data_IF_160495277985
#
_entry.id   IF_160495277985
#
_cell.length_a   1.000
_cell.length_b   1.000
_cell.length_c   1.000
_cell.angle_alpha   90.00
_cell.angle_beta   90.00
_cell.angle_gamma   90.00
#
_symmetry.space_group_name_H-M   'P 1'
#
loop_
_entity.id
_entity.type
_entity.pdbx_description
1 polymer ?
#
# COMPACT_ATOMS: atom_id res chain seq x y z
N UNK A 1 -25.72 31.03 29.08
CA UNK A 1 -25.17 31.43 27.71
C UNK A 1 -24.80 29.80 27.10
N UNK A 2 -25.37 29.96 25.97
CA UNK A 2 -25.11 28.47 24.91
C UNK A 2 -24.29 28.97 23.93
N UNK A 3 -23.17 28.56 23.85
CA UNK A 3 -22.28 28.69 22.70
C UNK A 3 -22.97 27.54 21.65
N UNK A 4 -22.71 27.92 20.33
CA UNK A 4 -23.69 27.26 19.24
C UNK A 4 -22.07 26.52 18.84
N UNK A 5 -22.01 25.17 18.34
CA UNK A 5 -20.63 24.31 18.28
C UNK A 5 -19.80 25.41 16.61
N UNK A 6 -20.74 25.88 16.09
CA UNK A 6 -20.66 26.78 14.56
C UNK A 6 -19.56 27.56 15.20
N UNK A 7 -20.03 28.53 15.98
CA UNK A 7 -18.95 29.66 17.29
C UNK A 7 -17.74 28.94 17.59
N UNK A 8 -17.80 27.73 18.48
CA UNK A 8 -17.05 27.38 18.88
C UNK A 8 -15.57 27.08 17.89
N UNK A 9 -16.21 26.40 16.68
CA UNK A 9 -15.51 25.53 15.94
C UNK A 9 -14.68 26.72 15.01
N UNK A 10 -15.53 27.81 14.83
CA UNK A 10 -14.81 29.35 14.49
C UNK A 10 -13.66 29.93 15.46
N UNK A 11 -13.97 29.95 16.94
CA UNK A 11 -12.76 30.22 17.12
C UNK A 11 -11.80 29.56 17.65
N UNK A 12 -11.99 28.05 17.61
CA UNK A 12 -10.79 27.33 17.26
C UNK A 12 -9.99 27.51 16.26
N UNK A 13 -10.21 27.48 15.10
CA UNK A 13 -9.81 28.09 13.91
C UNK A 13 -8.98 29.05 13.71
N UNK A 14 -9.75 30.20 14.20
CA UNK A 14 -8.86 31.72 14.61
C UNK A 14 -7.74 31.32 15.43
N UNK A 15 -7.95 30.61 16.49
CA UNK A 15 -6.67 30.19 17.55
C UNK A 15 -5.37 29.66 16.97
N UNK A 16 -5.54 29.01 16.05
CA UNK A 16 -4.43 27.43 15.27
C UNK A 16 -3.85 28.56 14.18
N UNK A 17 -4.36 29.40 13.66
CA UNK A 17 -3.47 29.95 12.35
C UNK A 17 -2.90 30.83 12.97
N UNK A 18 -3.37 32.22 14.32
CA UNK A 18 -2.22 32.57 14.47
C UNK A 18 -0.89 32.75 15.01
N UNK A 19 -0.95 30.78 16.11
CA UNK A 19 0.06 30.48 16.48
C UNK A 19 0.79 29.52 14.69
N UNK A 20 0.44 29.31 14.51
CA UNK A 20 1.13 28.81 12.98
C UNK A 20 1.94 29.94 12.04
N UNK A 21 1.51 30.84 12.19
CA UNK A 21 2.18 31.86 11.44
C UNK A 21 2.86 32.77 11.80
N UNK A 22 3.04 33.04 12.88
CA UNK A 22 4.15 33.64 14.19
C UNK A 22 5.45 32.91 14.12
N UNK A 23 5.77 31.34 14.14
CA UNK A 23 6.45 30.87 13.81
C UNK A 23 7.34 30.93 12.60
N UNK A 24 6.53 31.54 11.21
CA UNK A 24 7.22 30.93 10.12
C UNK A 24 8.27 32.51 9.75
N UNK A 25 7.62 33.43 10.48
CA UNK A 25 8.41 34.74 10.24
C UNK A 25 9.96 35.32 10.78
N UNK A 26 10.26 34.09 11.37
CA UNK A 26 11.49 34.77 11.77
C UNK A 26 12.63 33.79 11.64
N UNK A 27 12.69 32.58 10.22
CA UNK A 27 13.32 31.78 9.72
C UNK A 27 14.51 32.38 8.92
N UNK A 28 14.56 33.23 8.84
CA UNK A 28 15.55 34.57 7.11
C UNK A 28 16.85 33.23 7.03
N UNK A 29 17.07 32.05 8.12
CA UNK A 29 18.29 31.41 7.63
C UNK A 29 17.65 29.73 6.79
N UNK A 30 18.07 30.15 5.68
CA UNK A 30 17.95 29.09 4.40
C UNK A 30 18.40 27.64 5.50
N UNK A 31 17.81 26.68 5.81
CA UNK A 31 18.37 25.05 6.16
C UNK A 31 19.24 25.09 5.51
N UNK A 32 20.45 25.02 6.07
CA UNK A 32 21.82 24.57 5.71
C UNK A 32 21.59 22.69 5.61
N UNK A 33 21.27 22.56 3.87
CA UNK A 33 21.33 21.19 4.13
C UNK A 33 22.62 20.24 4.53
N UNK A 34 22.37 19.94 5.60
CA UNK A 34 23.89 19.31 5.66
C UNK A 34 23.53 18.14 4.73
N UNK A 35 24.73 17.69 3.94
CA UNK A 35 24.64 16.60 2.95
C UNK A 35 25.09 15.64 4.00
N UNK A 36 23.62 14.91 4.18
CA UNK A 36 23.90 13.74 5.03
C UNK A 36 25.11 12.96 4.17
N UNK A 37 26.39 12.07 4.93
CA UNK A 37 27.41 11.60 3.86
C UNK A 37 26.51 10.74 3.37
N UNK A 38 27.08 9.97 2.32
CA UNK A 38 26.66 9.23 1.17
C UNK A 38 26.59 8.08 2.22
N UNK A 39 25.24 7.41 2.59
CA UNK A 39 25.50 6.22 3.69
C UNK A 39 26.49 5.10 2.74
N UNK A 40 26.94 4.34 3.61
CA UNK A 40 28.57 4.00 3.87
C UNK A 40 27.56 2.54 3.29
N UNK A 41 27.02 2.21 2.23
CA UNK A 41 26.31 0.96 2.28
C UNK A 41 27.74 -0.13 2.43
N UNK A 42 27.14 -1.14 3.25
CA UNK A 42 27.85 -2.47 4.09
C UNK A 42 28.47 -2.96 2.55
N UNK A 43 29.73 -3.47 2.21
CA UNK A 43 30.87 -4.03 1.19
C UNK A 43 29.95 -5.51 1.27
N UNK A 44 29.36 -5.78 2.17
CA UNK A 44 28.53 -7.22 2.02
C UNK A 44 27.03 -6.93 2.66
N UNK A 45 25.91 -7.39 2.10
CA UNK A 45 24.86 -7.51 2.84
C UNK A 45 24.60 -8.37 3.73
N UNK A 46 24.24 -8.57 4.86
CA UNK A 46 24.38 -10.06 6.09
C UNK A 46 23.25 -11.01 5.42
N UNK A 47 22.70 -10.87 4.41
CA UNK A 47 21.44 -12.26 3.85
C UNK A 47 22.00 -12.36 2.06
N UNK A 48 21.86 -13.44 1.92
CA UNK A 48 21.88 -13.54 0.38
C UNK A 48 20.44 -12.81 -0.50
N UNK A 49 21.05 -12.54 -1.09
CA UNK A 49 19.60 -11.67 -1.99
C UNK A 49 19.25 -12.50 -2.86
N UNK A 50 17.96 -12.36 -3.07
CA UNK A 50 17.00 -13.38 -3.92
C UNK A 50 17.04 -12.40 -5.05
N UNK A 51 17.03 -13.14 -6.33
CA UNK A 51 16.95 -13.08 -7.64
C UNK A 51 15.88 -12.95 -8.00
N UNK A 52 15.46 -11.29 -8.45
CA UNK A 52 14.34 -11.21 -9.54
C UNK A 52 14.05 -10.99 -10.61
N UNK A 53 12.88 -10.91 -11.18
CA UNK A 53 13.04 -11.49 -12.64
C UNK A 53 13.67 -10.23 -13.68
N UNK A 54 14.02 -9.19 -12.79
CA UNK A 54 14.86 -8.00 -13.63
C UNK A 54 16.40 -8.11 -13.07
N UNK A 55 17.35 -7.91 -13.58
CA UNK A 55 18.68 -7.74 -12.77
C UNK A 55 18.99 -6.80 -12.06
N UNK A 56 19.34 -6.74 -11.19
CA UNK A 56 20.02 -5.83 -10.37
C UNK A 56 21.25 -5.66 -9.99
N UNK A 57 22.35 -5.11 -9.77
CA UNK A 57 23.68 -4.75 -10.19
C UNK A 57 24.20 -6.07 -9.23
N UNK A 58 23.68 -5.65 -7.92
CA UNK A 58 23.83 -6.95 -6.70
C UNK A 58 23.37 -7.88 -7.06
N UNK A 59 22.85 -8.58 -7.54
CA UNK A 59 22.11 -9.76 -8.29
C UNK A 59 23.37 -10.51 -8.25
N UNK A 60 23.69 -11.78 -7.89
CA UNK A 60 24.89 -12.47 -7.83
C UNK A 60 24.46 -13.80 -8.85
N UNK A 61 24.73 -13.76 -10.10
CA UNK A 61 25.04 -14.74 -11.22
C UNK A 61 26.39 -15.59 -11.05
N UNK A 62 26.19 -16.91 -11.53
CA UNK A 62 27.10 -17.70 -11.97
C UNK A 62 28.27 -17.36 -12.85
N UNK A 63 29.46 -17.06 -12.90
CA UNK A 63 30.46 -16.67 -13.85
C UNK A 63 30.37 -17.66 -14.68
N UNK A 64 30.44 -17.84 -16.10
CA UNK A 64 30.77 -19.15 -17.21
C UNK A 64 32.57 -19.02 -17.01
N UNK A 65 33.37 -18.50 -16.53
CA UNK A 65 34.53 -18.44 -16.82
C UNK A 65 35.76 -18.91 -15.15
N UNK A 66 34.52 -19.23 -13.86
CA UNK A 66 34.49 -19.65 -12.99
C UNK A 66 33.23 -20.36 -11.93
N UNK A 67 33.42 -21.03 -11.44
CA UNK A 67 32.53 -21.86 -10.53
C UNK A 67 32.16 -20.91 -9.41
N UNK A 68 32.49 -19.44 -9.52
CA UNK A 68 32.11 -18.60 -8.27
C UNK A 68 31.11 -17.99 -8.98
N UNK A 69 30.08 -17.67 -7.89
CA UNK A 69 29.21 -16.19 -8.11
C UNK A 69 29.65 -15.32 -8.06
N UNK A 70 29.41 -14.19 -8.95
CA UNK A 70 29.86 -12.66 -8.82
C UNK A 70 28.58 -11.65 -9.34
N UNK A 71 28.71 -10.62 -8.80
CA UNK A 71 27.63 -9.47 -9.29
C UNK A 71 27.54 -9.31 -10.35
N UNK A 72 26.20 -9.12 -10.78
CA UNK A 72 25.92 -9.15 -12.13
C UNK A 72 26.63 -8.02 -12.85
N UNK A 73 26.66 -6.57 -12.28
CA UNK A 73 27.83 -5.78 -12.66
C UNK A 73 28.96 -5.97 -13.63
N UNK A 74 29.63 -7.27 -12.54
CA UNK A 74 31.26 -7.84 -12.82
C UNK A 74 31.08 -8.90 -14.17
N UNK A 75 29.72 -9.33 -14.66
CA UNK A 75 29.39 -10.08 -15.56
C UNK A 75 29.74 -9.58 -17.14
N UNK A 76 29.81 -10.10 -17.64
CA UNK A 76 29.50 -10.18 -19.32
C UNK A 76 28.37 -10.07 -19.96
N UNK A 77 27.23 -8.86 -20.81
CA UNK A 77 26.12 -8.73 -21.47
C UNK A 77 25.55 -10.53 -21.76
N UNK A 78 26.03 -11.04 -22.41
CA UNK A 78 25.62 -12.03 -22.77
C UNK A 78 25.52 -13.38 -21.74
N UNK A 79 26.31 -13.36 -20.41
CA UNK A 79 25.97 -13.78 -19.29
C UNK A 79 25.09 -13.38 -18.62
N UNK A 80 24.36 -12.09 -18.43
CA UNK A 80 23.18 -11.48 -17.92
C UNK A 80 21.88 -12.18 -18.90
N UNK A 81 22.20 -11.85 -20.00
CA UNK A 81 20.99 -12.13 -20.98
C UNK A 81 20.59 -13.85 -20.67
N UNK A 82 21.64 -15.21 -20.61
CA UNK A 82 21.63 -16.32 -20.14
C UNK A 82 20.81 -16.53 -18.97
N UNK A 83 21.54 -15.51 -18.20
CA UNK A 83 21.11 -15.90 -16.91
C UNK A 83 19.32 -15.64 -16.62
N UNK A 84 18.97 -14.13 -16.85
CA UNK A 84 17.81 -13.59 -17.15
C UNK A 84 16.82 -14.14 -18.56
N UNK A 85 17.28 -15.04 -18.73
CA UNK A 85 16.44 -15.53 -19.81
C UNK A 85 15.20 -16.29 -19.69
N UNK A 86 15.21 -17.16 -18.78
CA UNK A 86 13.94 -17.18 -17.88
C UNK A 86 13.40 -17.34 -16.79
N UNK A 87 12.43 -17.11 -16.11
CA UNK A 87 12.12 -16.62 -14.79
C UNK A 87 11.02 -17.85 -14.23
N UNK A 88 10.74 -18.35 -12.81
CA UNK A 88 9.91 -19.10 -12.25
C UNK A 88 8.97 -18.02 -11.56
N UNK A 89 7.50 -17.97 -12.36
CA UNK A 89 6.59 -17.60 -11.42
C UNK A 89 6.27 -18.01 -10.27
N UNK A 90 6.39 -17.59 -9.14
CA UNK A 90 6.11 -18.60 -7.82
C UNK A 90 5.11 -17.01 -7.46
N UNK A 91 3.71 -17.76 -7.01
CA UNK A 91 2.74 -16.57 -5.87
C UNK A 91 2.63 -17.14 -4.36
N UNK A 92 3.98 -16.39 -4.17
CA UNK A 92 4.17 -16.35 -2.74
C UNK A 92 5.24 -15.61 -2.53
N UNK A 93 5.42 -14.71 -1.13
CA UNK A 93 5.95 -13.99 -0.86
C UNK A 93 7.84 -14.88 -0.25
N UNK A 94 8.92 -14.82 -1.66
CA UNK A 94 10.23 -15.19 -1.30
C UNK A 94 10.94 -14.72 -0.78
N UNK A 95 11.40 -14.46 0.82
CA UNK A 95 12.77 -14.38 1.44
C UNK A 95 14.10 -14.85 1.58
N UNK A 96 15.10 -14.12 1.82
CA UNK A 96 16.33 -14.73 2.12
C UNK A 96 16.56 -15.80 3.36
N UNK A 97 17.34 -16.62 3.33
CA UNK A 97 17.31 -17.83 4.26
C UNK A 97 17.61 -16.86 5.75
N UNK A 98 16.94 -17.77 6.79
CA UNK A 98 16.65 -16.99 7.72
C UNK A 98 15.43 -16.13 8.06
N UNK A 99 15.04 -15.35 7.18
CA UNK A 99 13.72 -14.49 7.45
C UNK A 99 12.20 -15.55 7.23
N UNK A 100 11.29 -14.82 7.76
CA UNK A 100 10.15 -15.80 7.89
C UNK A 100 8.91 -14.30 7.90
N UNK A 101 7.77 -14.55 7.31
CA UNK A 101 6.94 -13.62 7.61
C UNK A 101 5.54 -14.19 8.00
N UNK A 102 4.84 -13.44 8.74
CA UNK A 102 3.34 -13.69 9.21
C UNK A 102 2.37 -13.22 8.65
N UNK A 103 1.12 -13.45 8.53
CA UNK A 103 0.24 -13.18 8.14
C UNK A 103 -0.60 -12.47 8.94
N UNK A 104 -0.91 -11.35 9.25
CA UNK A 104 -1.61 -10.69 10.15
C UNK A 104 -2.98 -10.12 9.95
N UNK A 105 -3.85 -9.69 8.88
CA UNK A 105 -4.87 -9.53 8.64
C UNK A 105 -5.10 -9.54 6.89
N UNK A 106 -6.46 -10.18 6.69
CA UNK A 106 -6.84 -10.25 5.40
C UNK A 106 -7.91 -9.71 5.22
N UNK A 107 -7.99 -9.20 4.08
CA UNK A 107 -9.44 -8.33 3.92
C UNK A 107 -10.59 -9.38 3.83
N UNK A 108 -11.66 -8.93 4.62
CA UNK A 108 -12.87 -9.20 4.99
C UNK A 108 -12.50 -10.31 7.06
N UNK A 109 -11.26 -10.37 7.15
CA UNK A 109 -11.23 -10.42 8.47
C UNK A 109 -11.87 -9.97 9.42
N UNK A 110 -12.40 -10.18 10.50
CA UNK A 110 -13.32 -9.21 11.83
C UNK A 110 -12.64 -8.62 12.49
N UNK A 111 -12.45 -7.71 12.94
CA UNK A 111 -11.87 -6.33 13.58
C UNK A 111 -12.47 -5.83 14.21
N UNK A 112 -12.96 -6.29 15.26
CA UNK A 112 -14.01 -5.65 16.51
C UNK A 112 -15.33 -6.15 16.14
N UNK A 113 -16.82 -4.90 15.90
CA UNK A 113 -17.81 -4.88 15.06
C UNK A 113 -17.34 -4.83 13.70
N UNK A 114 -16.55 -4.46 13.01
CA UNK A 114 -16.20 -4.39 11.43
C UNK A 114 -15.38 -5.27 11.15
N UNK A 115 -15.01 -4.68 9.51
CA UNK A 115 -13.47 -5.63 9.11
C UNK A 115 -12.62 -5.20 8.24
N UNK A 116 -11.70 -5.64 8.22
CA UNK A 116 -10.23 -5.30 7.63
C UNK A 116 -11.23 -5.14 6.74
N UNK A 117 -10.46 -4.07 5.66
CA UNK A 117 -10.45 -3.26 4.73
C UNK A 117 -9.92 -3.71 3.22
N UNK A 118 -10.48 -3.88 1.65
CA UNK A 118 -9.46 -4.15 0.48
C UNK A 118 -8.39 -3.19 0.53
N UNK A 119 -7.47 -3.46 -0.54
CA UNK A 119 -6.33 -3.01 -1.07
C UNK A 119 -6.04 -2.25 -0.22
N UNK A 120 -5.24 -2.70 1.05
CA UNK A 120 -4.18 -1.97 1.82
C UNK A 120 -2.89 -1.68 1.19
N UNK A 121 -2.81 -0.30 1.46
CA UNK A 121 -1.71 0.73 0.89
C UNK A 121 -0.49 0.99 2.05
N UNK A 122 -0.89 2.42 2.81
CA UNK A 122 -0.22 2.88 3.69
C UNK A 122 -0.63 2.18 5.13
N UNK A 123 0.64 1.96 5.58
CA UNK A 123 0.73 0.92 6.80
C UNK A 123 1.17 2.09 7.77
N UNK A 124 1.32 2.16 8.77
CA UNK A 124 2.09 2.78 10.47
C UNK A 124 1.77 1.92 11.45
N UNK A 125 2.83 1.61 12.17
CA UNK A 125 2.88 1.08 13.58
C UNK A 125 2.95 2.51 14.51
N UNK A 126 2.33 2.46 15.48
CA UNK A 126 2.54 3.23 16.77
C UNK A 126 2.53 2.44 18.23
N UNK A 127 4.03 1.75 18.68
CA UNK A 127 3.80 1.45 19.62
C UNK A 127 3.40 2.34 20.80
N UNK A 128 2.28 1.37 22.05
CA UNK A 128 1.88 1.88 23.12
C UNK A 128 2.01 1.41 24.44
N UNK A 129 3.54 0.46 24.28
CA UNK A 129 4.16 -0.60 25.19
C UNK A 129 4.87 -1.71 24.97
N UNK A 130 5.71 -1.91 25.80
CA UNK A 130 6.62 -3.22 25.24
C UNK A 130 6.07 -4.57 24.16
N UNK A 131 4.76 -4.73 24.69
CA UNK A 131 4.37 -5.70 23.36
C UNK A 131 3.11 -5.22 23.19
N UNK A 132 2.63 -3.96 22.61
CA UNK A 132 1.77 -3.03 22.45
C UNK A 132 1.72 -1.99 21.32
N UNK A 133 0.71 -2.14 20.56
CA UNK A 133 0.84 -0.87 19.68
C UNK A 133 -0.79 -1.14 17.95
N UNK A 134 -0.41 -0.11 18.07
CA UNK A 134 -1.46 0.59 17.21
C UNK A 134 -1.34 -0.11 15.66
N UNK A 135 -1.30 -0.76 14.61
CA UNK A 135 -1.46 -0.61 13.45
C UNK A 135 -2.25 0.25 12.58
N UNK A 136 -2.43 1.23 12.07
CA UNK A 136 -3.06 2.11 11.19
C UNK A 136 -3.17 1.56 9.56
N UNK A 137 -3.95 1.20 8.85
CA UNK A 137 -3.60 0.67 7.32
C UNK A 137 -4.91 1.43 7.29
N UNK A 138 -4.44 1.72 5.72
CA UNK A 138 -5.46 2.89 5.15
C UNK A 138 -5.87 1.63 4.04
N UNK A 139 -7.11 1.66 3.11
CA UNK A 139 -7.84 0.97 2.55
C UNK A 139 -7.86 1.61 0.94
N UNK A 140 -7.34 1.32 0.00
CA UNK A 140 -7.43 2.73 -1.07
C UNK A 140 -8.60 3.01 -1.65
N UNK A 141 -8.97 1.57 -2.13
CA UNK A 141 -9.82 1.61 -3.05
C UNK A 141 -10.62 0.29 -2.94
N UNK A 142 -11.93 -0.16 -3.84
CA UNK A 142 -12.25 -1.33 -4.42
C UNK A 142 -11.84 -1.71 -5.94
N UNK A 143 -11.60 -3.31 -6.03
CA UNK A 143 -11.84 -3.87 -7.03
C UNK A 143 -13.29 -4.60 -7.66
N UNK A 144 -14.03 -3.75 -8.60
CA UNK A 144 -15.29 -4.50 -9.05
C UNK A 144 -15.41 -5.74 -9.72
N UNK A 145 -14.33 -6.16 -9.92
CA UNK A 145 -14.04 -7.43 -10.86
C UNK A 145 -14.26 -8.50 -9.45
N UNK A 146 -13.29 -8.66 -8.36
CA UNK A 146 -12.89 -9.28 -7.61
C UNK A 146 -13.92 -8.95 -6.59
N UNK A 147 -14.68 -7.97 -6.08
CA UNK A 147 -15.32 -7.76 -5.37
C UNK A 147 -16.58 -9.04 -6.17
N UNK A 148 -17.14 -8.80 -7.38
CA UNK A 148 -17.80 -9.54 -7.75
C UNK A 148 -17.85 -10.87 -7.72
N UNK A 149 -16.60 -11.04 -7.81
CA UNK A 149 -16.39 -13.20 -7.55
C UNK A 149 -16.30 -13.35 -6.70
N UNK A 150 -15.78 -12.99 -5.13
CA UNK A 150 -15.17 -13.13 -3.88
C UNK A 150 -15.92 -12.21 -2.89
N UNK A 151 -16.42 -11.54 -3.07
CA UNK A 151 -17.40 -10.64 -1.81
C UNK A 151 -17.84 -11.65 -1.10
N UNK A 152 -19.28 -12.37 -1.76
CA UNK A 152 -19.88 -13.45 -0.87
C UNK A 152 -19.18 -14.41 -0.05
N UNK A 153 -18.08 -15.08 -0.72
CA UNK A 153 -16.93 -15.92 0.19
C UNK A 153 -16.28 -15.72 1.30
N UNK A 154 -15.79 -13.90 0.82
CA UNK A 154 -15.35 -13.35 2.30
C UNK A 154 -15.77 -12.89 3.45
N UNK A 155 -17.00 -12.04 2.69
CA UNK A 155 -17.54 -11.17 3.80
C UNK A 155 -18.94 -12.62 4.13
N UNK A 156 -18.89 -13.74 3.62
CA UNK A 156 -20.48 -14.18 3.89
C UNK A 156 -21.67 -13.98 3.72
N UNK A 157 -22.42 -12.68 2.76
CA UNK A 157 -23.34 -11.91 2.02
C UNK A 157 -22.98 -11.83 0.82
N UNK A 158 -23.98 -11.41 0.04
CA UNK A 158 -23.70 -11.27 -1.55
C UNK A 158 -23.75 -9.87 -1.48
N UNK A 159 -23.42 -9.47 -2.68
CA UNK A 159 -23.57 -7.53 -2.87
C UNK A 159 -24.78 -7.36 -3.17
N UNK A 160 -25.33 -6.40 -2.46
CA UNK A 160 -26.69 -6.53 -3.07
C UNK A 160 -26.80 -6.12 -4.56
N UNK A 161 -26.76 -6.91 -5.61
CA UNK A 161 -27.05 -6.21 -6.89
C UNK A 161 -27.72 -6.72 -7.65
N UNK A 162 -28.68 -7.15 -7.21
CA UNK A 162 -29.64 -8.34 -7.79
C UNK A 162 -30.67 -7.51 -9.00
N UNK A 163 -30.30 -6.43 -9.02
CA UNK A 163 -31.22 -5.58 -10.53
C UNK A 163 -30.09 -4.85 -11.54
N UNK A 164 -28.72 -4.92 -11.31
CA UNK A 164 -27.71 -4.52 -11.90
C UNK A 164 -27.71 -5.16 -13.60
N UNK A 165 -28.41 -6.08 -13.78
CA UNK A 165 -27.72 -6.75 -15.17
C UNK A 165 -28.57 -6.47 -16.84
N UNK A 166 -27.34 -5.53 -17.09
CA UNK A 166 -27.74 -4.33 -18.17
C UNK A 166 -27.28 -6.16 -18.97
N UNK A 167 -28.11 -6.01 -20.07
CA UNK A 167 -27.70 -6.81 -21.99
C UNK A 167 -26.70 -5.86 -22.40
N UNK A 168 -26.03 -5.20 -22.10
CA UNK A 168 -24.66 -3.90 -22.30
C UNK A 168 -23.27 -4.59 -22.04
N UNK A 169 -22.59 -4.52 -22.70
CA UNK A 169 -21.38 -5.16 -22.33
C UNK A 169 -20.60 -4.01 -21.12
N UNK A 170 -20.84 -2.41 -21.29
CA UNK A 170 -20.36 -1.60 -20.56
C UNK A 170 -22.06 -0.38 -20.04
N UNK A 171 -22.58 -0.52 -19.25
CA UNK A 171 -23.86 0.15 -18.70
C UNK A 171 -22.59 1.10 -17.70
N UNK A 172 -23.11 2.56 -17.89
CA UNK A 172 -22.15 3.55 -16.93
C UNK A 172 -23.35 3.43 -16.82
N UNK A 173 -23.74 3.91 -15.06
CA UNK A 173 -25.41 4.05 -14.79
C UNK A 173 -24.75 5.16 -13.78
N UNK A 174 -25.57 6.47 -14.48
CA UNK A 174 -25.21 7.18 -13.14
C UNK A 174 -26.87 7.50 -12.04
N UNK A 175 -26.12 7.00 -11.03
CA UNK A 175 -27.18 6.87 -10.10
C UNK A 175 -28.32 8.11 -9.47
N UNK A 176 -27.28 9.41 -9.63
CA UNK A 176 -27.56 10.29 -9.28
C UNK A 176 -28.73 11.13 -10.40
N UNK A 177 -28.50 10.86 -11.34
CA UNK A 177 -29.32 10.93 -12.42
C UNK A 177 -30.94 10.41 -12.58
N UNK A 178 -30.70 9.22 -12.23
CA UNK A 178 -31.50 8.37 -11.88
C UNK A 178 -33.23 8.98 -11.47
N UNK A 179 -34.50 9.23 -11.80
CA UNK A 179 -35.63 9.23 -11.54
C UNK A 179 -35.39 8.95 -9.55
N UNK A 180 -35.76 10.32 -9.02
CA UNK A 180 -35.73 9.66 -7.48
C UNK A 180 -37.19 8.26 -7.05
N UNK A 181 -38.04 8.30 -7.91
CA UNK A 181 -38.75 7.04 -7.96
C UNK A 181 -38.60 5.80 -8.58
N UNK A 182 -37.01 5.73 -9.53
CA UNK A 182 -36.75 4.56 -10.20
C UNK A 182 -36.27 3.90 -8.77
N UNK A 183 -36.91 2.03 -9.19
CA UNK A 183 -36.09 1.30 -8.50
C UNK A 183 -34.49 0.90 -8.23
N UNK A 184 -33.75 1.25 -9.46
CA UNK A 184 -32.06 1.05 -9.42
C UNK A 184 -31.41 2.22 -8.41
N UNK A 185 -32.24 3.14 -8.52
CA UNK A 185 -31.78 4.29 -8.06
C UNK A 185 -31.67 4.28 -6.19
N UNK A 186 -32.64 3.42 -5.45
CA UNK A 186 -32.86 2.51 -4.30
C UNK A 186 -31.92 1.70 -3.94
N UNK A 187 -31.62 1.02 -5.31
CA UNK A 187 -30.62 -0.67 -5.17
C UNK A 187 -29.07 -0.26 -4.80
N UNK A 188 -29.06 1.29 -5.52
CA UNK A 188 -27.39 1.96 -5.63
C UNK A 188 -26.87 3.05 -4.46
N UNK A 189 -28.04 3.66 -4.35
CA UNK A 189 -27.82 4.79 -3.07
C UNK A 189 -28.72 4.61 -1.94
#
# INVERSE_FOLDING_TARGET
MSVNRRDFLLFLSAGFTTLAVGSCQNSSKSPNIFSSPEPKFPQSLPFKPIKGPLPNSLDLIQAQTSKSVIPVSDNSPSEQIQAYSTYEVIDDLVLPEGFTYDLIATWGDKVGNSRFGYNNDYVSFISTGEDQGFLTVNFEYISSAVWLETYQQIIGEPLPLKNLQSSDPKPTINAFELPEKDPLRRDIL
#
